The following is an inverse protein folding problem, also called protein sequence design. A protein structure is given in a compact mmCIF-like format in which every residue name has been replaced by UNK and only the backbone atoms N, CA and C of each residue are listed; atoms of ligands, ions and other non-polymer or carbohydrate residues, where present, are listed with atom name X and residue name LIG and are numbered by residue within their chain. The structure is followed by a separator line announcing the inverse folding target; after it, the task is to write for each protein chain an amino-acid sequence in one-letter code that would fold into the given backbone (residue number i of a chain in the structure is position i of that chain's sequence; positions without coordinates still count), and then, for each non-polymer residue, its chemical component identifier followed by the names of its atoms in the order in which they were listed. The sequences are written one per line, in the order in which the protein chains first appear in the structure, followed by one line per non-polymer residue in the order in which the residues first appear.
data_IF_923545867485
#
_entry.id   IF_923545867485
#
_cell.length_a   1.000
_cell.length_b   1.000
_cell.length_c   1.000
_cell.angle_alpha   90.00
_cell.angle_beta   90.00
_cell.angle_gamma   90.00
#
_symmetry.space_group_name_H-M   'P 1'
#
loop_
_entity.id
_entity.type
_entity.pdbx_description
1 polymer ?
#
# COMPACT_ATOMS: atom_id res chain seq x y z
N UNK A 1 -11.05 -39.35 -11.32
CA UNK A 1 -11.69 -37.91 -10.59
C UNK A 1 -11.14 -37.15 -11.45
N UNK A 2 -11.88 -36.15 -11.55
CA UNK A 2 -11.15 -35.64 -13.21
C UNK A 2 -10.36 -34.16 -11.90
N UNK A 3 -8.81 -34.26 -12.23
CA UNK A 3 -8.60 -32.74 -12.38
C UNK A 3 -8.81 -32.05 -12.94
N UNK A 4 -9.28 -30.32 -11.54
CA UNK A 4 -9.33 -29.52 -11.19
C UNK A 4 -8.43 -28.47 -11.94
N UNK A 5 -8.57 -28.03 -13.64
CA UNK A 5 -7.35 -27.52 -14.54
C UNK A 5 -8.31 -26.36 -13.68
N UNK A 6 -8.27 -24.98 -12.67
CA UNK A 6 -7.94 -24.01 -12.19
C UNK A 6 -7.09 -23.40 -13.79
N UNK A 7 -7.53 -23.02 -14.02
CA UNK A 7 -7.17 -22.29 -15.07
C UNK A 7 -6.73 -20.60 -14.56
N UNK A 8 -6.44 -20.58 -13.28
CA UNK A 8 -5.73 -19.00 -12.44
C UNK A 8 -4.89 -18.72 -13.74
N UNK A 9 -5.60 -17.30 -14.11
CA UNK A 9 -4.54 -16.67 -14.85
C UNK A 9 -3.45 -16.09 -13.60
N UNK A 10 -2.47 -16.29 -14.03
CA UNK A 10 -1.07 -15.46 -12.98
C UNK A 10 -1.04 -14.28 -13.21
N UNK A 11 -1.73 -13.32 -12.31
CA UNK A 11 -1.56 -12.02 -12.47
C UNK A 11 0.05 -11.89 -11.42
N UNK A 12 0.70 -10.77 -12.02
CA UNK A 12 1.66 -10.28 -11.53
C UNK A 12 1.18 -9.77 -10.08
N UNK A 13 2.17 -9.82 -8.70
CA UNK A 13 1.45 -8.45 -7.67
C UNK A 13 2.77 -7.36 -7.56
N UNK A 14 1.92 -6.45 -7.91
CA UNK A 14 2.57 -5.44 -7.31
C UNK A 14 2.90 -4.85 -6.33
N UNK A 15 3.92 -4.85 -5.74
CA UNK A 15 4.29 -4.45 -4.34
C UNK A 15 5.08 -3.26 -4.43
N UNK A 16 4.88 -1.73 -3.46
CA UNK A 16 5.42 -0.62 -3.09
C UNK A 16 6.04 -0.54 -1.82
N UNK A 17 7.09 0.29 -1.43
CA UNK A 17 7.11 1.00 0.06
C UNK A 17 7.67 1.82 0.06
N UNK A 18 7.20 2.77 0.66
CA UNK A 18 6.90 4.65 0.60
C UNK A 18 7.23 4.65 2.12
N UNK A 19 8.63 5.43 1.93
CA UNK A 19 8.89 6.16 3.39
C UNK A 19 8.10 7.72 3.11
N UNK A 20 7.64 7.98 4.38
CA UNK A 20 6.55 8.30 4.21
C UNK A 20 6.50 10.03 5.08
N UNK A 21 8.69 10.05 5.49
CA UNK A 21 8.86 11.36 6.44
C UNK A 21 8.65 12.99 6.62
N UNK A 22 8.17 13.17 4.94
CA UNK A 22 7.20 13.95 5.11
C UNK A 22 5.42 14.59 5.21
N UNK A 23 4.90 13.07 5.49
CA UNK A 23 3.01 13.50 5.46
C UNK A 23 3.00 14.60 6.82
N UNK A 24 3.31 14.97 7.67
CA UNK A 24 3.37 15.62 8.61
C UNK A 24 1.73 16.58 8.30
N UNK A 25 1.44 16.94 7.21
CA UNK A 25 0.28 17.74 6.24
C UNK A 25 -0.99 17.12 6.59
N UNK A 26 -1.73 17.91 6.66
CA UNK A 26 -3.54 16.84 6.48
C UNK A 26 -4.04 16.76 5.21
N UNK A 27 -4.03 15.47 5.07
CA UNK A 27 -4.70 15.08 3.69
C UNK A 27 -3.38 14.77 2.96
N UNK A 28 -1.98 14.45 3.50
CA UNK A 28 -1.00 14.05 2.63
C UNK A 28 -1.13 12.32 2.21
N UNK A 29 -2.47 11.77 3.53
CA UNK A 29 -2.50 10.19 3.36
C UNK A 29 -3.41 9.86 1.92
N UNK A 30 -3.87 11.16 1.68
CA UNK A 30 -5.02 10.95 0.29
C UNK A 30 -4.05 10.74 -0.89
N UNK A 31 -3.24 11.44 -0.66
CA UNK A 31 -1.91 11.82 -1.66
C UNK A 31 -1.08 10.82 -2.20
N UNK A 32 -0.89 10.01 -0.98
CA UNK A 32 -0.63 8.17 -0.75
C UNK A 32 -1.49 7.72 -1.48
N UNK A 33 -2.44 7.38 -1.17
CA UNK A 33 -3.28 6.87 -2.01
C UNK A 33 -4.31 6.92 -3.65
N UNK A 34 -3.35 8.36 -3.80
CA UNK A 34 -3.32 8.71 -5.62
C UNK A 34 -2.41 7.80 -6.03
N UNK A 35 -0.71 8.12 -5.23
CA UNK A 35 0.11 7.62 -6.44
C UNK A 35 0.57 6.26 -6.35
N UNK A 36 -0.21 5.29 -5.37
CA UNK A 36 -0.32 3.96 -5.11
C UNK A 36 -1.42 3.03 -5.83
N UNK A 37 -2.47 3.61 -6.00
CA UNK A 37 -4.14 3.39 -7.48
C UNK A 37 -2.62 4.13 -8.68
N UNK A 38 -2.34 5.23 -8.81
CA UNK A 38 -1.31 5.83 -10.27
C UNK A 38 -0.52 4.27 -10.64
N UNK A 39 0.07 3.88 -9.25
CA UNK A 39 0.93 2.72 -9.94
C UNK A 39 0.24 1.14 -10.10
N UNK A 40 -1.01 1.23 -9.46
CA UNK A 40 -1.88 0.08 -9.28
C UNK A 40 -1.24 -1.18 -8.47
N UNK A 41 -0.41 -0.79 -7.65
CA UNK A 41 -0.14 -1.51 -6.32
C UNK A 41 -1.08 -2.11 -5.94
N UNK A 42 -1.09 -3.30 -5.30
CA UNK A 42 -1.97 -4.27 -5.03
C UNK A 42 -1.50 -4.25 -3.47
N UNK A 43 -0.45 -3.93 -3.03
CA UNK A 43 0.19 -3.73 -1.37
C UNK A 43 0.85 -2.84 -1.56
N UNK A 44 1.14 -1.64 -0.76
CA UNK A 44 2.14 -0.62 -0.26
C UNK A 44 2.55 -0.68 1.11
N UNK A 45 3.85 -0.91 1.46
CA UNK A 45 3.99 -1.23 2.91
C UNK A 45 4.74 0.60 3.28
N UNK A 46 3.90 1.04 4.22
CA UNK A 46 4.48 2.64 4.34
C UNK A 46 5.45 2.55 5.98
N UNK A 47 6.20 3.37 5.80
CA UNK A 47 7.43 3.85 6.81
C UNK A 47 6.85 5.18 7.03
N UNK A 48 7.38 5.35 8.20
CA UNK A 48 7.51 6.16 9.16
C UNK A 48 6.57 7.36 9.49
N UNK A 49 4.85 6.61 9.32
CA UNK A 49 4.09 7.18 9.32
C UNK A 49 3.93 7.81 10.93
N UNK A 50 4.20 9.70 11.06
CA UNK A 50 3.47 10.07 12.28
C UNK A 50 2.34 10.58 12.43
N UNK A 51 2.06 10.38 13.71
CA UNK A 51 0.37 11.02 14.15
C UNK A 51 0.79 11.86 14.89
N UNK A 52 -0.07 13.37 14.49
CA UNK A 52 0.16 14.36 15.36
C UNK A 52 0.41 14.28 17.01
N UNK A 53 -0.18 13.47 17.38
CA UNK A 53 -0.35 13.13 18.97
C UNK A 53 0.23 12.09 18.99
N UNK A 54 1.41 11.86 18.34
CA UNK A 54 2.97 11.26 18.74
C UNK A 54 2.08 9.33 19.28
N UNK A 55 1.06 8.81 17.95
CA UNK A 55 0.77 7.63 18.23
C UNK A 55 1.44 6.56 17.83
N UNK A 56 2.28 6.10 18.83
CA UNK A 56 3.19 4.71 18.78
C UNK A 56 1.68 3.94 19.61
N UNK A 57 1.17 2.87 18.38
CA UNK A 57 0.32 1.86 18.62
C UNK A 57 1.39 1.19 19.78
N UNK A 58 1.78 0.77 20.77
CA UNK A 58 2.02 0.20 21.69
C UNK A 58 1.88 -1.44 21.66
#
# INVERSE_FOLDING_TARGET
MAQKNQNQTKRDLRVGTCNVCSLYRAGAFKELVKEADRYSLDFVEIQELRWPDGGVLA
#
